data_IF_565151037500
#
_entry.id   IF_565151037500
#
_cell.length_a   1.000
_cell.length_b   1.000
_cell.length_c   1.000
_cell.angle_alpha   90.00
_cell.angle_beta   90.00
_cell.angle_gamma   90.00
#
_symmetry.space_group_name_H-M   'P 1'
#
loop_
_entity.id
_entity.type
_entity.pdbx_description
1 polymer ?
#
# COMPACT_ATOMS: atom_id res chain seq x y z
N UNK A 1 -14.09 14.93 -9.59
CA UNK A 1 -14.39 14.06 -8.10
C UNK A 1 -14.28 12.67 -8.58
N UNK A 2 -12.84 12.53 -6.96
CA UNK A 2 -12.90 10.91 -6.74
C UNK A 2 -14.09 9.86 -6.73
N UNK A 3 -13.66 9.36 -8.18
CA UNK A 3 -15.25 8.25 -8.21
C UNK A 3 -14.65 6.97 -6.97
N UNK A 4 -15.03 7.66 -5.54
CA UNK A 4 -14.54 6.53 -4.36
C UNK A 4 -16.18 5.08 -4.57
N UNK A 5 -15.66 3.51 -4.50
CA UNK A 5 -15.98 2.70 -4.62
C UNK A 5 -17.10 2.81 -3.39
N UNK A 6 -18.83 2.53 -3.71
CA UNK A 6 -19.34 2.44 -2.82
C UNK A 6 -20.46 1.50 -2.99
N UNK A 7 -19.83 -0.42 -2.98
CA UNK A 7 -21.16 -1.19 -3.74
C UNK A 7 -21.48 -1.91 -2.00
N UNK A 8 -20.75 -1.78 -0.94
CA UNK A 8 -21.09 -2.78 0.18
C UNK A 8 -21.84 -1.57 1.43
N UNK A 9 -22.46 -1.94 2.37
CA UNK A 9 -22.48 -1.37 4.29
C UNK A 9 -20.94 -1.47 4.39
N UNK A 10 -20.52 0.04 4.62
CA UNK A 10 -19.61 -0.02 5.25
C UNK A 10 -19.42 -0.71 7.16
N UNK A 11 -18.07 -1.03 7.15
CA UNK A 11 -18.26 -2.33 8.33
C UNK A 11 -18.30 -1.12 9.77
N UNK A 12 -19.03 -1.27 10.51
CA UNK A 12 -19.48 -0.39 11.85
C UNK A 12 -18.77 -0.89 12.89
N UNK A 13 -18.04 -0.26 13.50
CA UNK A 13 -18.31 -1.10 14.93
C UNK A 13 -19.83 -0.44 15.70
N UNK A 14 -20.09 -1.79 15.90
CA UNK A 14 -21.35 -1.99 16.92
C UNK A 14 -21.28 -0.66 18.24
N UNK A 15 -22.08 -0.81 19.01
CA UNK A 15 -21.38 0.08 20.14
C UNK A 15 -20.44 -0.79 21.08
N UNK A 16 -19.25 -0.08 21.36
CA UNK A 16 -18.08 -0.22 21.69
C UNK A 16 -18.04 -0.20 23.46
N UNK A 17 -17.83 -1.40 23.74
CA UNK A 17 -18.15 -1.67 25.35
C UNK A 17 -16.62 -0.98 26.22
N UNK A 18 -16.76 -1.05 27.62
CA UNK A 18 -15.16 -0.45 28.07
C UNK A 18 -14.02 -1.87 27.71
N UNK A 19 -14.72 -2.80 27.63
CA UNK A 19 -13.69 -3.54 27.23
C UNK A 19 -12.48 -3.20 25.46
N UNK A 20 -13.65 -2.87 24.56
CA UNK A 20 -12.66 -2.69 23.44
C UNK A 20 -12.05 -1.40 23.69
N UNK A 21 -12.72 -0.27 24.21
CA UNK A 21 -11.63 0.98 24.43
C UNK A 21 -10.36 0.28 25.18
N UNK A 22 -10.03 -0.50 25.97
CA UNK A 22 -9.21 -0.91 26.21
C UNK A 22 -7.92 -1.48 25.68
N UNK A 23 -8.48 -2.12 24.37
CA UNK A 23 -8.37 -3.15 23.54
C UNK A 23 -7.50 -1.93 22.30
N UNK A 24 -8.23 -0.88 22.37
CA UNK A 24 -7.79 0.18 21.43
C UNK A 24 -6.44 1.16 22.19
N UNK A 25 -6.10 1.35 23.39
CA UNK A 25 -5.63 2.09 24.17
C UNK A 25 -4.44 0.84 24.22
N UNK A 26 -4.18 -0.27 24.29
CA UNK A 26 -3.61 -1.45 24.44
C UNK A 26 -2.68 -1.92 23.46
N UNK A 27 -3.48 -1.69 21.98
CA UNK A 27 -2.90 -1.65 20.75
C UNK A 27 -2.19 -0.26 20.41
N UNK A 28 -3.36 0.24 19.90
CA UNK A 28 -2.93 1.60 19.83
C UNK A 28 -2.02 2.74 20.06
N UNK A 29 -1.69 2.67 21.54
CA UNK A 29 -0.46 3.34 22.17
C UNK A 29 1.10 2.45 21.98
N UNK A 30 1.01 1.19 21.86
CA UNK A 30 2.31 0.63 21.56
C UNK A 30 2.49 1.20 20.13
N UNK A 31 1.80 0.80 19.07
CA UNK A 31 1.62 1.13 17.76
C UNK A 31 1.95 2.58 17.04
N UNK A 32 1.22 3.02 18.21
CA UNK A 32 1.58 4.54 17.58
C UNK A 32 3.07 5.23 17.89
N UNK A 33 3.68 4.37 19.07
CA UNK A 33 4.99 4.71 19.99
C UNK A 33 5.86 4.39 18.85
N UNK A 34 5.56 3.11 17.92
CA UNK A 34 6.87 2.29 17.08
C UNK A 34 6.62 3.20 16.00
N UNK A 35 5.60 3.96 15.55
CA UNK A 35 5.46 4.36 14.35
C UNK A 35 6.00 5.76 14.18
N UNK A 36 6.00 6.54 15.56
CA UNK A 36 6.61 8.19 15.61
C UNK A 36 7.75 7.83 16.15
N UNK A 37 8.01 6.83 17.11
CA UNK A 37 9.64 6.22 17.29
C UNK A 37 10.41 6.03 16.03
N UNK A 38 10.17 5.19 15.04
CA UNK A 38 10.68 4.64 14.17
C UNK A 38 10.80 6.11 12.88
N UNK A 39 9.67 6.45 13.05
CA UNK A 39 9.76 7.93 12.13
C UNK A 39 11.12 9.06 12.68
N UNK A 40 10.91 9.27 13.85
CA UNK A 40 12.11 9.88 14.31
C UNK A 40 13.60 9.14 14.08
N UNK A 41 13.53 7.94 14.59
CA UNK A 41 14.95 7.35 13.77
C UNK A 41 15.14 7.34 12.79
N UNK A 42 14.04 6.90 11.76
CA UNK A 42 13.91 7.03 9.95
C UNK A 42 15.07 8.48 9.58
N UNK A 43 14.10 9.64 10.28
CA UNK A 43 14.73 10.46 10.34
C UNK A 43 15.50 11.75 10.26
N UNK A 44 16.21 10.62 11.60
CA UNK A 44 18.24 11.41 12.23
C UNK A 44 18.59 10.46 11.05
N UNK A 45 18.26 8.88 10.80
CA UNK A 45 19.07 8.11 10.21
C UNK A 45 19.09 9.19 9.12
N UNK A 46 18.05 9.99 8.48
CA UNK A 46 18.49 10.03 6.86
C UNK A 46 19.03 11.52 7.20
N UNK A 47 19.73 12.09 7.85
CA UNK A 47 20.10 13.63 8.07
C UNK A 47 21.56 12.46 7.64
N UNK A 48 21.96 11.40 8.72
CA UNK A 48 23.23 11.51 8.25
C UNK A 48 23.63 10.48 7.31
N UNK A 49 22.37 9.31 6.55
CA UNK A 49 22.43 8.71 5.15
C UNK A 49 22.96 9.50 4.14
N UNK A 50 22.16 10.60 4.17
CA UNK A 50 22.02 11.44 2.97
C UNK A 50 22.86 12.12 2.84
N UNK A 51 24.22 12.44 3.23
CA UNK A 51 25.13 13.26 3.13
C UNK A 51 26.24 11.74 1.83
N UNK A 52 26.17 10.69 1.96
CA UNK A 52 27.05 9.58 1.40
C UNK A 52 26.49 8.70 0.79
N UNK A 53 24.96 8.62 0.72
CA UNK A 53 24.56 7.52 -0.30
C UNK A 53 23.54 8.12 -0.99
N UNK A 54 23.18 9.47 -0.74
CA UNK A 54 22.44 10.60 -1.77
C UNK A 54 20.76 9.85 -1.43
N UNK A 55 20.30 9.90 -2.57
CA UNK A 55 19.07 9.48 -2.93
C UNK A 55 18.54 7.99 -2.45
N UNK A 56 19.96 6.72 -2.36
CA UNK A 56 19.42 5.23 -2.49
C UNK A 56 18.78 4.72 -1.14
N UNK A 57 18.62 5.56 -0.44
CA UNK A 57 18.16 5.10 0.93
C UNK A 57 18.04 3.51 1.59
N UNK A 58 19.59 3.52 1.10
CA UNK A 58 19.52 1.82 1.95
C UNK A 58 18.98 1.44 3.31
N UNK A 59 19.20 2.28 4.20
CA UNK A 59 19.21 1.96 5.62
C UNK A 59 17.89 2.35 6.13
N UNK A 60 17.62 3.29 5.43
CA UNK A 60 16.38 4.11 6.13
C UNK A 60 15.11 3.18 5.71
N UNK A 61 15.03 2.79 4.54
CA UNK A 61 13.70 1.39 4.59
C UNK A 61 13.62 -0.13 5.47
N UNK A 62 14.69 0.04 5.88
CA UNK A 62 14.42 -1.21 7.00
C UNK A 62 14.05 -0.91 8.40
N UNK A 63 14.18 0.27 8.62
CA UNK A 63 13.54 0.98 9.84
C UNK A 63 11.89 1.03 9.42
N UNK A 64 11.94 1.50 8.26
CA UNK A 64 10.03 1.42 8.15
C UNK A 64 9.68 -0.17 7.80
N UNK A 65 10.16 -1.14 7.59
CA UNK A 65 9.99 -2.60 7.29
C UNK A 65 10.16 -2.92 8.52
N UNK A 66 10.76 -2.45 9.67
CA UNK A 66 10.75 -3.32 11.29
C UNK A 66 9.29 -2.55 11.91
N UNK A 67 9.48 -1.53 11.74
CA UNK A 67 8.18 -0.78 12.01
C UNK A 67 7.07 -1.22 11.43
N UNK A 68 6.78 -1.29 10.26
CA UNK A 68 5.62 -2.45 9.76
C UNK A 68 5.07 -3.31 10.31
N UNK A 69 6.40 -4.31 10.16
CA UNK A 69 5.97 -6.08 10.87
C UNK A 69 6.06 -5.70 12.61
N UNK A 70 6.60 -4.92 13.50
CA UNK A 70 6.11 -4.73 14.84
C UNK A 70 5.07 -3.93 14.75
N UNK A 71 4.31 -3.02 14.13
CA UNK A 71 3.28 -2.38 13.76
C UNK A 71 1.88 -3.75 13.85
N UNK A 72 2.30 -4.47 12.69
CA UNK A 72 0.95 -5.74 12.64
C UNK A 72 1.62 -6.81 13.66
N UNK A 73 2.46 -6.95 14.48
CA UNK A 73 2.36 -7.53 15.67
C UNK A 73 1.88 -7.14 16.67
N UNK A 74 2.23 -6.01 16.95
CA UNK A 74 1.35 -5.01 18.10
C UNK A 74 -0.02 -5.09 17.69
N UNK A 75 -0.65 -4.98 16.24
CA UNK A 75 -2.13 -5.45 16.41
C UNK A 75 -2.64 -6.60 16.32
N UNK A 76 -1.99 -7.71 16.17
CA UNK A 76 -1.73 -8.91 16.35
C UNK A 76 -2.47 -9.76 15.23
N UNK A 77 -1.98 -8.93 14.43
CA UNK A 77 -2.38 -9.27 12.55
C UNK A 77 -1.32 -10.21 12.26
N UNK A 78 -1.52 -11.62 11.59
CA UNK A 78 -0.43 -12.12 11.06
C UNK A 78 -0.48 -12.19 9.51
N UNK A 79 1.10 -11.93 8.92
CA UNK A 79 1.30 -12.06 7.45
C UNK A 79 1.55 -13.73 6.57
N UNK A 80 1.10 -14.12 6.06
CA UNK A 80 1.27 -15.40 4.87
C UNK A 80 2.06 -14.42 3.60
N UNK A 81 3.31 -15.00 3.35
CA UNK A 81 3.64 -14.80 1.82
C UNK A 81 3.83 -15.82 0.85
N UNK A 82 2.97 -16.01 -0.49
CA UNK A 82 3.30 -16.86 -1.20
C UNK A 82 4.05 -16.13 -2.65
N UNK A 83 5.37 -17.09 -2.71
CA UNK A 83 6.29 -16.24 -4.07
C UNK A 83 7.33 -15.59 -3.14
N UNK A 84 7.96 -14.69 -3.83
CA UNK A 84 8.67 -13.70 -3.40
C UNK A 84 8.88 -12.01 -4.38
N UNK A 85 9.20 -11.68 -3.33
CA UNK A 85 9.57 -9.93 -3.66
C UNK A 85 10.53 -10.25 -5.13
N UNK A 86 10.26 -9.21 -6.33
CA UNK A 86 11.04 -9.19 -7.49
C UNK A 86 12.47 -8.55 -7.18
N UNK A 87 13.47 -9.50 -7.93
CA UNK A 87 14.88 -8.68 -7.30
C UNK A 87 15.13 -7.38 -8.70
N UNK A 88 14.63 -7.53 -9.77
CA UNK A 88 14.39 -6.67 -10.86
C UNK A 88 14.22 -5.48 -10.47
N UNK A 89 15.00 -3.89 -11.05
CA UNK A 89 14.50 -2.85 -11.22
C UNK A 89 12.82 -2.75 -11.47
N UNK A 90 12.49 -1.67 -11.11
CA UNK A 90 10.90 -1.49 -11.58
C UNK A 90 10.13 -1.07 -10.61
N UNK A 91 8.73 -1.23 -10.74
CA UNK A 91 7.71 -1.35 -9.85
C UNK A 91 6.67 -2.06 -9.39
N UNK A 92 5.81 -2.20 -8.50
CA UNK A 92 4.83 -3.20 -7.65
C UNK A 92 3.39 -2.61 -7.91
N UNK A 93 2.71 -3.50 -8.07
CA UNK A 93 1.53 -3.22 -8.56
C UNK A 93 0.39 -3.95 -7.59
N UNK A 94 -0.53 -3.56 -6.58
CA UNK A 94 -1.68 -4.66 -6.29
C UNK A 94 -2.70 -3.82 -6.23
N UNK A 95 -3.70 -4.92 -5.63
CA UNK A 95 -5.05 -4.36 -5.03
C UNK A 95 -5.17 -3.91 -4.26
N UNK A 96 -6.03 -2.42 -4.19
CA UNK A 96 -6.38 -2.11 -2.72
C UNK A 96 -7.33 -2.13 -2.21
N UNK A 97 -7.37 -2.14 -0.83
CA UNK A 97 -8.62 -2.53 0.29
C UNK A 97 -8.21 -1.75 1.76
N UNK A 98 -7.23 -1.47 1.94
CA UNK A 98 -7.18 -1.20 3.91
C UNK A 98 -6.09 -0.32 3.49
N UNK A 99 -6.07 0.58 4.55
CA UNK A 99 -4.64 1.60 5.02
C UNK A 99 -3.97 0.37 5.65
N UNK A 100 -4.10 -1.15 6.11
CA UNK A 100 -3.36 -1.79 6.20
C UNK A 100 -2.13 -2.17 5.47
N UNK A 101 -2.73 -1.87 4.11
CA UNK A 101 -1.99 -2.39 2.79
C UNK A 101 -0.55 -1.78 2.82
N UNK A 102 -0.31 -0.36 3.60
CA UNK A 102 1.29 -0.09 3.63
C UNK A 102 1.83 -0.48 4.72
N UNK A 103 1.21 -1.29 5.72
CA UNK A 103 2.09 -2.08 6.47
C UNK A 103 2.51 -3.35 5.93
N UNK A 104 1.35 -3.87 5.53
CA UNK A 104 1.76 -5.00 4.47
C UNK A 104 2.45 -5.29 3.84
N UNK A 105 2.91 -4.55 2.88
CA UNK A 105 3.66 -4.75 1.63
C UNK A 105 4.82 -4.16 2.04
N UNK A 106 5.00 -3.09 3.04
CA UNK A 106 6.26 -2.49 3.61
C UNK A 106 6.62 -3.42 4.43
N UNK A 107 6.25 -4.21 5.54
CA UNK A 107 6.55 -5.31 5.93
C UNK A 107 7.39 -6.45 5.30
N UNK A 108 7.18 -6.56 4.13
CA UNK A 108 7.71 -7.76 3.00
C UNK A 108 8.53 -7.37 1.81
N UNK A 109 8.75 -6.54 1.57
CA UNK A 109 9.57 -5.38 0.86
C UNK A 109 9.44 -3.85 0.57
N UNK A 110 10.86 -3.62 0.52
CA UNK A 110 11.56 -2.19 0.57
C UNK A 110 10.63 -1.60 -0.66
N UNK A 111 9.64 -0.95 -0.56
CA UNK A 111 8.98 -0.09 -1.34
C UNK A 111 8.82 1.50 -0.84
N UNK A 112 8.30 2.10 -1.94
CA UNK A 112 7.71 3.66 -1.92
C UNK A 112 6.16 3.57 -2.48
N UNK A 113 5.46 4.02 -1.96
CA UNK A 113 3.77 4.23 -2.11
C UNK A 113 3.93 5.44 -3.38
N UNK A 114 3.23 5.28 -4.07
CA UNK A 114 2.54 6.38 -5.10
C UNK A 114 0.98 6.90 -4.38
N UNK A 115 1.08 7.94 -4.22
CA UNK A 115 -0.14 8.56 -3.42
C UNK A 115 -0.63 9.62 -4.26
N UNK A 116 -2.00 9.68 -3.87
CA UNK A 116 -2.39 10.74 -4.58
C UNK A 116 -2.49 12.17 -3.51
N UNK A 117 -1.87 13.88 -4.42
CA UNK A 117 -1.31 14.46 -3.58
C UNK A 117 -2.73 15.02 -2.50
N UNK A 118 -3.89 14.96 -2.73
CA UNK A 118 -5.26 14.71 -1.37
C UNK A 118 -4.06 14.39 0.17
N UNK A 119 -3.87 13.22 0.21
CA UNK A 119 -3.48 12.30 1.04
C UNK A 119 -2.21 13.36 1.59
N UNK A 120 -1.53 13.75 1.14
CA UNK A 120 -0.30 14.74 1.32
C UNK A 120 -0.93 16.00 2.45
N UNK A 121 -1.90 16.65 2.23
CA UNK A 121 -2.24 17.29 3.14
C UNK A 121 -3.22 16.77 4.66
N UNK A 122 -3.49 15.22 4.60
CA UNK A 122 -3.81 14.73 5.75
C UNK A 122 -3.24 14.78 7.07
N UNK A 123 -4.05 15.10 8.10
CA UNK A 123 -3.35 15.80 9.14
C UNK A 123 -2.56 13.93 9.97
N UNK A 124 -0.90 14.58 10.17
CA UNK A 124 -0.25 13.27 10.66
C UNK A 124 0.10 12.82 9.21
N UNK A 125 -0.92 11.75 8.62
CA UNK A 125 -0.64 10.55 7.39
C UNK A 125 -0.08 11.24 5.77
N UNK A 126 -0.06 12.94 6.09
CA UNK A 126 0.31 13.38 5.13
C UNK A 126 2.09 13.84 5.15
N UNK A 127 2.16 14.01 6.80
CA UNK A 127 3.62 14.25 7.00
C UNK A 127 4.54 13.04 7.21
N UNK A 128 3.71 11.58 7.88
CA UNK A 128 4.34 10.02 7.92
C UNK A 128 4.68 10.31 6.36
N UNK A 129 3.56 10.04 5.62
CA UNK A 129 3.61 9.66 3.66
C UNK A 129 5.15 10.14 3.26
N UNK A 130 5.03 11.91 3.40
CA UNK A 130 6.05 12.38 3.15
C UNK A 130 8.00 11.98 3.69
N UNK A 131 7.86 11.93 4.89
CA UNK A 131 8.95 11.34 5.71
C UNK A 131 9.39 9.97 5.03
N UNK A 132 8.61 9.11 5.18
CA UNK A 132 8.76 7.59 4.70
C UNK A 132 8.87 7.89 2.90
N UNK A 133 8.88 8.94 1.91
CA UNK A 133 9.61 8.95 1.04
C UNK A 133 8.45 8.53 0.10
N UNK A 134 7.10 8.71 0.24
CA UNK A 134 5.54 8.38 -0.79
C UNK A 134 6.07 9.30 -1.85
N UNK A 135 5.56 9.32 -2.84
CA UNK A 135 5.44 9.97 -4.21
C UNK A 135 4.04 10.21 -4.33
N UNK A 136 4.04 11.96 -4.52
CA UNK A 136 3.12 12.29 -4.63
C UNK A 136 2.28 12.50 -5.90
N UNK A 137 1.17 12.11 -6.79
CA UNK A 137 0.99 12.26 -7.74
C UNK A 137 -0.22 13.18 -7.81
N UNK A 138 -0.31 14.12 -8.55
CA UNK A 138 -1.96 14.97 -9.35
C UNK A 138 -2.28 14.60 -10.63
N UNK A 139 -3.46 14.91 -10.81
CA UNK A 139 -3.96 14.73 -12.20
C UNK A 139 -3.72 16.27 -12.90
N UNK A 140 -3.28 17.26 -12.86
CA UNK A 140 -2.69 18.50 -13.39
C UNK A 140 -1.78 18.39 -14.62
N UNK A 141 -2.23 18.65 -15.61
CA UNK A 141 -1.57 18.46 -17.13
C UNK A 141 0.24 19.31 -16.35
N UNK A 142 -0.21 20.24 -15.99
CA UNK A 142 1.21 21.47 -15.08
C UNK A 142 2.25 20.72 -14.31
N UNK A 143 1.54 19.93 -13.72
CA UNK A 143 2.41 19.13 -12.80
C UNK A 143 2.86 17.62 -13.02
N UNK A 144 2.84 17.20 -14.18
CA UNK A 144 3.19 15.88 -14.80
C UNK A 144 4.33 15.87 -14.84
N UNK A 145 4.72 16.53 -15.56
CA UNK A 145 6.67 16.65 -15.92
C UNK A 145 7.51 16.57 -14.60
N UNK A 146 6.83 17.62 -13.89
CA UNK A 146 7.58 17.66 -12.31
C UNK A 146 7.43 16.18 -11.72
N UNK A 147 6.17 15.74 -11.41
CA UNK A 147 5.90 14.02 -10.91
C UNK A 147 6.58 13.00 -12.29
N UNK A 148 6.63 13.21 -13.38
CA UNK A 148 7.75 11.74 -13.90
C UNK A 148 8.73 12.23 -13.74
N UNK A 149 9.65 13.44 -13.47
CA UNK A 149 10.99 13.74 -13.51
C UNK A 149 11.21 12.97 -11.52
N UNK A 150 10.38 13.08 -11.04
CA UNK A 150 10.75 12.54 -9.37
C UNK A 150 10.74 11.37 -9.35
N UNK A 151 9.62 10.56 -10.59
CA UNK A 151 9.89 9.01 -10.75
C UNK A 151 10.72 8.59 -11.46
N UNK A 152 11.08 9.14 -12.93
CA UNK A 152 12.44 8.61 -13.34
C UNK A 152 13.36 8.96 -12.37
N UNK A 153 13.57 9.64 -11.40
CA UNK A 153 14.94 9.48 -10.29
C UNK A 153 14.72 8.43 -9.14
N UNK A 154 13.70 8.44 -8.81
CA UNK A 154 13.65 7.34 -7.87
C UNK A 154 13.72 5.95 -8.84
N UNK A 155 13.35 5.75 -9.61
CA UNK A 155 13.68 4.21 -11.00
C UNK A 155 15.02 4.07 -11.02
N UNK A 156 15.63 5.56 -10.97
CA UNK A 156 17.16 5.20 -11.49
C UNK A 156 18.05 5.27 -10.34
N UNK A 157 17.62 5.70 -9.32
CA UNK A 157 18.09 5.15 -7.92
C UNK A 157 17.78 3.72 -7.51
N UNK A 158 17.11 3.18 -8.45
CA UNK A 158 16.97 1.66 -7.83
C UNK A 158 15.27 1.27 -6.82
N UNK A 159 15.05 2.14 -6.69
CA UNK A 159 13.74 2.28 -5.69
C UNK A 159 12.77 1.68 -6.21
N UNK A 160 11.91 1.18 -5.41
CA UNK A 160 10.78 0.01 -6.06
C UNK A 160 9.32 0.91 -5.23
N UNK A 161 9.04 1.61 -6.80
CA UNK A 161 7.68 2.40 -6.55
C UNK A 161 6.11 0.93 -6.49
N UNK A 162 5.70 1.74 -5.40
CA UNK A 162 3.86 0.83 -5.52
C UNK A 162 3.04 1.55 -5.66
N UNK A 163 2.10 1.37 -6.44
CA UNK A 163 0.83 2.18 -6.57
C UNK A 163 -0.25 1.14 -6.61
N UNK A 164 -1.27 1.57 -6.72
CA UNK A 164 -2.82 1.09 -6.44
C UNK A 164 -3.43 1.36 -7.59
N UNK A 165 -3.88 0.37 -9.25
CA UNK A 165 -4.24 0.62 -10.05
C UNK A 165 -5.41 0.87 -9.87
N UNK A 166 -6.13 0.60 -9.49
CA UNK A 166 -7.63 0.69 -9.29
C UNK A 166 -8.18 2.07 -8.74
N UNK A 167 -7.07 2.92 -8.13
CA UNK A 167 -7.27 4.25 -7.75
C UNK A 167 -8.59 4.61 -6.72
N UNK A 168 -9.11 3.83 -5.81
CA UNK A 168 -8.97 3.63 -5.07
C UNK A 168 -9.62 2.30 -4.12
N UNK A 169 -9.58 2.32 -2.78
CA UNK A 169 -9.84 0.88 -1.93
C UNK A 169 -11.25 0.63 -2.22
N UNK A 170 -11.26 -0.63 -1.95
CA UNK A 170 -12.32 -1.36 -1.84
C UNK A 170 -12.79 -2.35 -0.61
N UNK A 171 -13.34 -3.23 -0.74
CA UNK A 171 -14.16 -4.58 0.42
C UNK A 171 -13.41 -5.50 0.48
N UNK A 172 -11.86 -5.33 -0.03
CA UNK A 172 -11.21 -6.41 0.07
C UNK A 172 -11.27 -7.54 -0.91
N UNK A 173 -12.86 -8.03 -1.44
CA UNK A 173 -13.36 -9.16 -2.00
C UNK A 173 -13.32 -9.35 -3.52
N UNK A 174 -12.97 -7.64 -4.15
CA UNK A 174 -12.73 -8.27 -5.82
C UNK A 174 -11.85 -7.26 -6.11
N UNK A 175 -11.18 -7.03 -6.92
CA UNK A 175 -9.77 -6.43 -7.82
C UNK A 175 -10.58 -5.88 -8.88
N UNK A 176 -11.17 -4.56 -9.00
CA UNK A 176 -11.68 -3.28 -9.76
C UNK A 176 -10.44 -3.01 -11.21
N UNK A 177 -10.82 -2.72 -11.69
CA UNK A 177 -10.27 -2.16 -13.58
C UNK A 177 -8.82 -1.59 -13.30
N UNK A 178 -7.81 -2.09 -13.29
CA UNK A 178 -6.44 -1.22 -13.24
C UNK A 178 -7.09 -0.36 -14.82
N UNK A 179 -6.48 1.28 -13.58
CA UNK A 179 -6.70 2.38 -14.49
C UNK A 179 -5.44 2.30 -15.41
N UNK A 180 -4.82 2.39 -16.53
CA UNK A 180 -3.99 2.00 -17.57
C UNK A 180 -3.15 3.91 -17.57
N UNK A 181 -3.79 4.67 -17.03
CA UNK A 181 -3.01 6.23 -17.05
C UNK A 181 -2.50 6.05 -16.04
N UNK A 182 -2.38 5.15 -15.01
CA UNK A 182 -1.45 5.11 -14.10
C UNK A 182 -0.06 4.57 -14.55
N UNK A 183 -0.21 3.69 -15.45
CA UNK A 183 1.05 3.24 -16.09
C UNK A 183 1.74 4.11 -16.98
N UNK A 184 1.13 5.32 -17.67
CA UNK A 184 1.52 5.73 -18.58
C UNK A 184 3.30 6.46 -18.58
N UNK A 185 3.91 6.51 -17.13
CA UNK A 185 5.29 6.56 -16.85
C UNK A 185 6.50 5.52 -17.41
N UNK A 186 5.92 4.49 -17.39
CA UNK A 186 6.62 3.51 -17.52
C UNK A 186 6.80 3.21 -19.39
N UNK A 187 6.33 4.01 -20.28
CA UNK A 187 5.97 3.58 -21.73
C UNK A 187 6.66 5.17 -22.45
N UNK A 188 7.19 5.91 -21.15
CA UNK A 188 7.90 7.22 -21.63
C UNK A 188 9.44 6.69 -22.11
N UNK A 189 10.27 7.67 -23.27
CA UNK A 189 11.25 7.25 -24.30
C UNK A 189 12.04 7.47 -22.79
N UNK A 190 12.64 8.28 -22.07
CA UNK A 190 13.29 8.35 -20.84
C UNK A 190 13.30 7.19 -19.77
N UNK A 191 12.62 6.59 -20.03
CA UNK A 191 12.28 5.60 -18.97
C UNK A 191 12.81 4.34 -19.38
N UNK A 192 14.31 3.58 -18.52
CA UNK A 192 14.92 2.46 -18.94
C UNK A 192 13.73 1.24 -19.27
N UNK A 193 14.11 0.50 -20.38
CA UNK A 193 12.76 -0.57 -21.15
C UNK A 193 13.76 -1.74 -20.26
N UNK A 194 14.68 -1.70 -19.37
CA UNK A 194 15.15 -3.02 -18.41
C UNK A 194 14.29 -3.06 -17.17
N UNK A 195 13.20 -2.54 -16.79
CA UNK A 195 11.99 -2.32 -15.97
C UNK A 195 11.06 -3.67 -15.72
N UNK A 196 10.41 -3.97 -14.50
CA UNK A 196 9.67 -5.11 -14.63
C UNK A 196 8.80 -4.44 -13.64
N UNK A 197 7.37 -4.94 -14.09
CA UNK A 197 6.34 -4.91 -12.44
C UNK A 197 5.81 -5.91 -12.08
N UNK A 198 5.80 -5.99 -10.76
CA UNK A 198 5.68 -6.86 -10.28
C UNK A 198 3.70 -6.78 -9.71
N UNK A 199 3.32 -7.78 -10.33
CA UNK A 199 1.83 -7.72 -9.38
C UNK A 199 1.57 -8.84 -7.89
N UNK A 200 1.12 -8.15 -7.45
CA UNK A 200 0.92 -8.82 -6.02
C UNK A 200 -0.60 -8.75 -5.56
N UNK A 201 -1.30 -9.96 -5.13
CA UNK A 201 -2.41 -9.84 -4.38
C UNK A 201 -2.44 -9.75 -2.90
N UNK A 202 -3.43 -9.14 -2.35
CA UNK A 202 -3.45 -8.69 -1.02
C UNK A 202 -4.85 -9.42 -0.69
N UNK A 203 -4.94 -9.97 -0.09
CA UNK A 203 -5.78 -10.35 0.65
C UNK A 203 -6.22 -10.46 2.34
N UNK A 204 -7.51 -10.23 2.19
CA UNK A 204 -7.81 -9.96 3.98
C UNK A 204 -8.73 -11.37 4.42
N UNK A 205 -8.28 -11.83 5.31
CA UNK A 205 -9.08 -13.09 6.02
C UNK A 205 -9.93 -12.09 7.50
N UNK A 206 -10.62 -12.31 7.40
CA UNK A 206 -11.44 -11.17 8.49
C UNK A 206 -11.10 -12.32 10.01
N UNK A 207 -11.46 -11.42 11.14
CA UNK A 207 -11.65 -12.28 12.31
C UNK A 207 -12.37 -13.53 12.76
N UNK A 208 -12.76 -14.40 12.97
CA UNK A 208 -13.56 -15.21 13.08
C UNK A 208 -14.51 -14.73 13.63
N UNK A 209 -15.99 -15.10 12.85
CA UNK A 209 -17.52 -14.16 13.65
C UNK A 209 -17.53 -13.27 12.85
N UNK A 210 -16.40 -12.37 11.87
CA UNK A 210 -16.97 -11.18 11.63
C UNK A 210 -17.50 -11.34 9.78
N UNK A 211 -17.38 -9.80 9.15
CA UNK A 211 -18.00 -10.10 8.13
C UNK A 211 -16.93 -9.95 7.21
N UNK A 212 -17.11 -10.71 6.38
CA UNK A 212 -15.44 -10.78 5.44
C UNK A 212 -15.03 -9.66 5.32
N UNK A 213 -15.65 -8.56 4.36
CA UNK A 213 -15.02 -7.11 4.02
C UNK A 213 -14.91 -6.54 5.61
N UNK A 214 -14.39 -6.97 7.20
CA UNK A 214 -14.36 -6.44 7.66
C UNK A 214 -12.75 -5.22 7.60
N UNK A 215 -12.10 -5.47 6.81
CA UNK A 215 -10.82 -4.87 6.87
C UNK A 215 -10.96 -3.99 5.87
N UNK A 216 -11.72 -4.36 4.75
CA UNK A 216 -12.26 -2.76 4.02
C UNK A 216 -12.50 -1.36 4.12
N UNK A 217 -11.70 -0.77 3.69
CA UNK A 217 -12.03 0.68 3.99
C UNK A 217 -12.17 1.27 2.77
N UNK A 218 -13.17 1.49 2.23
CA UNK A 218 -13.74 2.67 0.80
C UNK A 218 -14.78 3.54 1.27
N UNK A 219 -14.90 4.34 0.34
CA UNK A 219 -15.87 5.13 0.07
C UNK A 219 -15.42 6.67 0.76
N UNK A 220 -17.08 7.03 1.53
CA UNK A 220 -16.64 8.39 2.50
C UNK A 220 -15.89 7.73 4.09
N UNK A 221 -15.16 6.36 4.36
CA UNK A 221 -15.06 5.71 5.62
C UNK A 221 -14.15 6.87 6.42
N UNK A 222 -14.52 7.31 7.46
CA UNK A 222 -13.24 7.48 8.18
C UNK A 222 -12.36 7.44 8.96
N UNK A 223 -10.88 7.68 8.61
CA UNK A 223 -9.71 6.55 9.04
C UNK A 223 -9.90 6.67 10.06
N UNK A 224 -10.28 7.47 10.91
CA UNK A 224 -10.38 7.25 12.65
C UNK A 224 -11.10 6.41 12.99
N UNK A 225 -12.34 6.25 12.58
CA UNK A 225 -13.19 5.40 13.34
C UNK A 225 -12.88 3.66 12.59
N UNK A 226 -12.63 3.52 10.86
CA UNK A 226 -12.58 2.62 10.64
C UNK A 226 -11.00 2.28 12.04
N UNK A 227 -9.99 2.97 12.22
CA UNK A 227 -8.85 2.75 13.30
C UNK A 227 -9.34 1.88 13.94
N UNK A 228 -10.12 2.85 14.93
CA UNK A 228 -11.18 2.02 16.46
C UNK A 228 -11.52 0.57 15.56
N UNK A 229 -12.30 0.47 14.91
CA UNK A 229 -12.85 -0.69 14.03
C UNK A 229 -11.82 -1.71 14.99
N UNK A 230 -10.91 -1.60 13.98
CA UNK A 230 -9.85 -2.56 13.69
C UNK A 230 -9.13 -2.77 14.98
N UNK A 231 -9.13 -2.20 15.82
CA UNK A 231 -7.85 -1.72 17.22
C UNK A 231 -8.73 -2.66 18.03
N UNK A 232 -10.16 -2.31 18.64
CA UNK A 232 -11.54 -2.75 19.13
C UNK A 232 -12.17 -4.46 18.73
N UNK A 233 -11.85 -4.58 18.13
CA UNK A 233 -11.93 -6.52 17.69
C UNK A 233 -11.00 -7.37 18.38
N UNK A 234 -11.80 -8.01 19.43
CA UNK A 234 -10.76 -9.10 20.21
C UNK A 234 -10.15 -9.96 19.54
N UNK A 235 -10.73 -10.42 18.50
CA UNK A 235 -10.17 -11.23 17.67
C UNK A 235 -9.36 -10.59 16.50
N UNK A 236 -7.83 -10.56 15.33
CA UNK A 236 -7.71 -10.39 14.28
C UNK A 236 -7.56 -11.69 13.73
N UNK A 237 -7.52 -11.43 12.29
CA UNK A 237 -7.68 -12.21 11.05
C UNK A 237 -6.39 -12.07 10.96
N UNK A 238 -5.73 -11.94 9.40
CA UNK A 238 -4.59 -11.90 8.75
C UNK A 238 -4.96 -11.70 7.33
N UNK A 239 -3.51 -11.52 6.83
CA UNK A 239 -3.34 -10.81 5.36
C UNK A 239 -1.98 -12.00 4.98
N UNK A 240 -2.83 -12.19 3.63
CA UNK A 240 -2.27 -12.97 2.89
C UNK A 240 -1.99 -12.30 1.60
N UNK A 241 -0.30 -12.49 1.03
CA UNK A 241 0.30 -11.52 0.33
C UNK A 241 0.72 -12.91 -0.90
N UNK A 242 0.43 -12.16 -2.14
CA UNK A 242 0.46 -13.50 -3.39
C UNK A 242 1.50 -13.03 -3.93
N UNK A 243 3.10 -12.65 -4.50
CA UNK A 243 3.91 -12.03 -5.52
C UNK A 243 3.91 -13.13 -7.23
N UNK A 244 3.16 -12.21 -7.48
CA UNK A 244 3.02 -13.08 -9.18
C UNK A 244 4.31 -12.90 -9.52
N UNK A 245 4.50 -13.20 -10.81
CA UNK A 245 5.83 -13.71 -11.84
C UNK A 245 5.63 -11.40 -12.21
N UNK A 246 6.97 -11.41 -12.07
CA UNK A 246 7.45 -10.06 -12.60
C UNK A 246 7.10 -9.96 -14.15
N UNK A 247 6.45 -8.65 -14.85
CA UNK A 247 6.20 -8.40 -15.97
C UNK A 247 7.06 -7.81 -16.69
N UNK A 248 8.03 -7.71 -17.23
CA UNK A 248 9.22 -6.69 -18.22
C UNK A 248 8.08 -5.81 -19.11
N UNK A 249 8.47 -5.15 -19.07
CA UNK A 249 7.54 -3.99 -19.67
C UNK A 249 8.24 -3.67 -21.30
N UNK A 250 9.55 -3.97 -21.28
CA UNK A 250 9.92 -4.15 -22.91
C UNK A 250 8.97 -5.47 -23.76
N UNK A 251 8.52 -6.48 -23.26
CA UNK A 251 7.73 -7.61 -23.91
C UNK A 251 6.40 -7.04 -23.55
N UNK A 252 6.17 -5.69 -23.64
CA UNK A 252 4.69 -5.17 -23.77
C UNK A 252 4.46 -4.10 -24.43
N UNK A 253 3.58 -4.23 -25.36
CA UNK A 253 2.74 -3.51 -27.07
C UNK A 253 2.59 -2.03 -26.23
N UNK A 254 2.21 -2.01 -25.12
CA UNK A 254 1.01 -0.27 -24.71
C UNK A 254 0.90 -0.82 -23.15
N UNK A 255 0.54 0.24 -22.86
CA UNK A 255 0.27 0.50 -21.54
C UNK A 255 -1.34 -0.44 -21.04
N UNK A 256 -2.23 -0.36 -22.06
CA UNK A 256 -3.56 -1.11 -21.79
C UNK A 256 -3.48 -2.22 -21.58
N UNK A 257 -2.49 -2.79 -22.44
CA UNK A 257 -2.32 -4.60 -22.44
C UNK A 257 -1.46 -4.48 -21.01
N UNK A 258 -0.66 -4.01 -21.40
CA UNK A 258 0.17 -4.52 -19.27
C UNK A 258 -0.88 -4.41 -18.17
N UNK A 259 -1.47 -3.44 -18.19
CA UNK A 259 -2.51 -2.71 -17.27
C UNK A 259 -3.44 -3.98 -16.91
N UNK A 260 -3.98 -4.77 -18.37
CA UNK A 260 -5.17 -5.64 -18.48
C UNK A 260 -4.39 -7.19 -17.96
N UNK A 261 -3.09 -7.23 -18.17
CA UNK A 261 -2.44 -8.67 -17.84
C UNK A 261 -2.06 -8.25 -16.23
N UNK A 262 -1.26 -7.52 -15.69
CA UNK A 262 -1.11 -7.42 -14.27
C UNK A 262 -2.84 -7.23 -13.47
N UNK A 263 -4.07 -6.84 -14.33
CA UNK A 263 -5.12 -6.89 -13.49
C UNK A 263 -5.27 -7.95 -13.39
N UNK A 264 -5.24 -9.31 -14.47
CA UNK A 264 -5.49 -10.66 -14.43
C UNK A 264 -4.68 -11.83 -13.98
N UNK A 265 -3.41 -10.99 -13.53
CA UNK A 265 -2.65 -11.49 -12.61
C UNK A 265 -2.91 -11.34 -11.32
N UNK A 266 -3.06 -10.17 -10.42
CA UNK A 266 -3.71 -9.58 -9.51
C UNK A 266 -5.13 -10.97 -8.68
N UNK A 267 -6.01 -10.19 -9.94
CA UNK A 267 -7.31 -11.26 -9.72
C UNK A 267 -7.45 -12.52 -9.58
N UNK A 268 -6.08 -13.54 -10.25
CA UNK A 268 -6.52 -14.85 -10.42
C UNK A 268 -5.77 -15.31 -8.76
N UNK A 269 -5.14 -14.27 -7.79
CA UNK A 269 -4.96 -14.55 -6.18
C UNK A 269 -6.48 -14.58 -5.69
N UNK A 270 -7.62 -13.84 -6.11
CA UNK A 270 -8.74 -13.83 -5.80
C UNK A 270 -9.62 -15.06 -6.04
N UNK A 271 -9.35 -16.11 -6.77
CA UNK A 271 -10.25 -16.79 -7.36
C UNK A 271 -10.16 -17.96 -6.49
N UNK A 272 -9.39 -18.17 -5.47
CA UNK A 272 -10.08 -19.08 -4.57
C UNK A 272 -10.83 -18.59 -3.38
N UNK A 273 -11.91 -17.39 -3.75
CA UNK A 273 -12.88 -16.76 -3.11
C UNK A 273 -13.99 -16.24 -3.58
N UNK A 274 -14.41 -17.17 -5.00
CA UNK A 274 -15.16 -16.88 -5.45
C UNK A 274 -16.73 -17.02 -4.83
N UNK A 275 -17.34 -16.38 -4.10
CA UNK A 275 -18.11 -17.43 -2.85
C UNK A 275 -19.22 -16.02 -2.72
N UNK A 276 -19.05 -15.01 -3.18
CA UNK A 276 -19.59 -14.00 -2.47
C UNK A 276 -19.99 -12.94 -3.63
N UNK A 277 -20.72 -13.09 -4.79
CA UNK A 277 -21.78 -12.93 -5.76
C UNK A 277 -23.29 -13.27 -4.71
#
# INVERSE_FOLDING_TARGET
MSTSWRGRKEPTAGELLLVNWVLVLLRGIPVAIVVFGGLILHTVLRIFEYPFLGSRRPLTQYVTQVVCKTSLFLLGISITVEGFPMKERGAVVANHSSWLDIFALNATQKIYFVAKSEVANWPGIGWLARATGTVFIQRKALQAHKQKNIFTERLLAGHKLLFFPEGTSTDSLRVLSFKSSLFAAFFETNVPRNLFIQPVTVIYHAPMGSNPWFYGWWGEMSFGAHLVHTLASAKQGWIELIFHKPRAIADQQNRKQLAKLLESDVRSGHVHHGKFD
#
